data_IF_874159733046
#
_entry.id   IF_874159733046
#
_cell.length_a   1.000
_cell.length_b   1.000
_cell.length_c   1.000
_cell.angle_alpha   90.00
_cell.angle_beta   90.00
_cell.angle_gamma   90.00
#
_symmetry.space_group_name_H-M   'P 1'
#
loop_
_entity.id
_entity.type
_entity.pdbx_description
1 polymer ?
#
# COMPACT_ATOMS: atom_id res chain seq x y z
N UNK A 1 -24.73 0.61 3.72
CA UNK A 1 -23.73 1.04 2.25
C UNK A 1 -22.71 2.20 2.50
N UNK A 2 -21.89 1.99 2.87
CA UNK A 2 -21.28 2.87 3.44
C UNK A 2 -20.31 3.69 1.84
N UNK A 3 -20.50 4.99 2.04
CA UNK A 3 -19.30 5.82 0.55
C UNK A 3 -18.42 4.83 -0.16
N UNK A 4 -17.93 4.04 0.36
CA UNK A 4 -16.32 3.50 0.51
C UNK A 4 -16.84 1.66 -0.62
N UNK A 5 -18.14 1.24 -0.16
CA UNK A 5 -18.64 -0.15 -0.87
C UNK A 5 -19.05 0.65 -2.17
N UNK A 6 -19.88 1.64 -2.47
CA UNK A 6 -20.12 2.06 -3.95
C UNK A 6 -18.64 2.59 -4.78
N UNK A 7 -17.49 3.07 -4.31
CA UNK A 7 -16.30 3.20 -5.21
C UNK A 7 -15.43 1.67 -5.51
N UNK A 8 -15.67 0.49 -4.72
CA UNK A 8 -14.85 -0.78 -5.11
C UNK A 8 -16.29 -1.29 -6.01
N UNK A 9 -17.72 -1.27 -5.63
CA UNK A 9 -17.90 -1.65 -7.30
C UNK A 9 -18.08 -1.13 -8.65
N UNK A 10 -17.92 0.48 -8.10
CA UNK A 10 -17.51 1.28 -9.76
C UNK A 10 -16.33 0.51 -10.31
N UNK A 11 -15.48 0.33 -9.62
CA UNK A 11 -13.72 -0.20 -10.13
C UNK A 11 -14.06 -1.61 -10.32
N UNK A 12 -14.79 -2.18 -9.53
CA UNK A 12 -15.00 -4.00 -10.36
C UNK A 12 -15.70 -3.93 -11.54
N UNK A 13 -17.02 -3.08 -11.97
CA UNK A 13 -17.31 -2.73 -13.06
C UNK A 13 -16.64 -2.45 -13.94
N UNK A 14 -15.75 -0.81 -14.04
CA UNK A 14 -15.20 -0.54 -15.05
C UNK A 14 -13.71 -1.62 -15.33
N UNK A 15 -13.39 -2.54 -14.46
CA UNK A 15 -12.47 -3.17 -14.82
C UNK A 15 -12.95 -4.48 -15.61
N UNK A 16 -14.58 -4.99 -15.66
CA UNK A 16 -15.11 -5.77 -15.89
C UNK A 16 -15.15 -5.78 -17.48
N UNK A 17 -15.77 -4.16 -17.70
CA UNK A 17 -15.76 -3.25 -18.93
C UNK A 17 -14.22 -3.35 -19.95
N UNK A 18 -12.85 -3.08 -19.17
CA UNK A 18 -12.07 -3.37 -19.84
C UNK A 18 -11.43 -4.65 -20.11
N UNK A 19 -12.00 -5.75 -19.23
CA UNK A 19 -11.76 -7.49 -20.08
C UNK A 19 -12.76 -7.75 -20.77
N UNK A 20 -13.54 -7.12 -20.94
CA UNK A 20 -14.41 -7.02 -22.07
C UNK A 20 -14.20 -6.53 -23.48
N UNK A 21 -13.58 -5.28 -22.88
CA UNK A 21 -13.85 -4.10 -24.58
C UNK A 21 -11.98 -5.25 -24.99
N UNK A 22 -10.96 -5.31 -24.19
CA UNK A 22 -10.03 -6.19 -24.61
C UNK A 22 -10.16 -7.19 -25.42
N UNK A 23 -11.04 -8.23 -24.51
CA UNK A 23 -11.28 -9.70 -25.20
C UNK A 23 -12.21 -9.31 -26.65
N UNK A 24 -12.80 -8.00 -26.75
CA UNK A 24 -13.32 -7.95 -28.27
C UNK A 24 -12.34 -7.03 -29.20
N UNK A 25 -11.39 -6.71 -28.72
CA UNK A 25 -10.59 -5.55 -29.40
C UNK A 25 -9.66 -6.68 -30.15
N UNK A 26 -8.96 -7.98 -28.92
CA UNK A 26 -8.15 -9.42 -29.64
C UNK A 26 -9.03 -10.06 -30.58
N UNK A 27 -10.30 -10.18 -30.00
CA UNK A 27 -10.71 -11.48 -31.23
C UNK A 27 -11.29 -10.53 -32.60
N UNK A 28 -11.49 -9.21 -32.62
CA UNK A 28 -11.08 -8.52 -34.22
C UNK A 28 -9.61 -8.45 -34.49
N UNK A 29 -8.67 -8.09 -33.33
CA UNK A 29 -7.16 -8.40 -34.30
C UNK A 29 -6.76 -9.83 -34.63
N UNK A 30 -7.17 -10.90 -33.45
CA UNK A 30 -6.58 -12.18 -34.04
C UNK A 30 -7.47 -12.94 -34.91
N UNK A 31 -8.66 -12.38 -35.76
CA UNK A 31 -9.25 -12.97 -36.88
C UNK A 31 -9.07 -12.49 -37.27
N UNK A 32 -7.78 -11.06 -38.22
CA UNK A 32 -7.25 -10.46 -39.31
C UNK A 32 -6.12 -11.21 -39.12
N UNK A 33 -5.27 -11.17 -37.94
CA UNK A 33 -3.47 -10.70 -38.44
C UNK A 33 -2.91 -12.13 -37.22
N UNK A 34 -2.96 -13.05 -37.03
CA UNK A 34 -2.50 -14.58 -36.56
C UNK A 34 -1.31 -13.87 -35.35
N UNK A 35 -1.10 -13.18 -34.75
CA UNK A 35 -0.35 -12.50 -34.33
C UNK A 35 -0.07 -13.35 -32.77
N UNK A 36 1.41 -13.48 -32.69
CA UNK A 36 1.71 -14.46 -31.37
C UNK A 36 1.07 -14.39 -30.02
N UNK A 37 1.16 -15.26 -29.21
CA UNK A 37 -0.03 -15.67 -28.28
C UNK A 37 0.72 -15.23 -26.83
N UNK A 38 1.79 -14.60 -26.50
CA UNK A 38 2.41 -14.38 -25.29
C UNK A 38 2.04 -13.36 -24.37
N UNK A 39 1.84 -12.58 -24.86
CA UNK A 39 1.25 -11.15 -23.87
C UNK A 39 -0.18 -11.34 -23.31
N UNK A 40 -0.52 -12.74 -23.80
CA UNK A 40 -2.38 -13.20 -22.98
C UNK A 40 -2.31 -14.58 -22.89
N UNK A 41 -1.03 -15.14 -22.60
CA UNK A 41 -1.35 -16.70 -22.28
C UNK A 41 -2.09 -16.96 -21.16
N UNK A 42 -2.06 -16.15 -20.02
CA UNK A 42 -2.70 -16.30 -19.02
C UNK A 42 -4.21 -16.06 -18.58
N UNK A 43 -4.82 -14.90 -19.59
CA UNK A 43 -6.33 -14.62 -19.48
C UNK A 43 -6.75 -15.30 -20.63
N UNK A 44 -6.78 -15.47 -21.73
CA UNK A 44 -7.17 -16.04 -23.01
C UNK A 44 -7.67 -17.54 -22.97
N UNK A 45 -7.18 -18.86 -21.90
CA UNK A 45 -7.59 -20.42 -22.35
C UNK A 45 -9.02 -20.28 -21.16
N UNK A 46 -9.09 -19.35 -20.16
CA UNK A 46 -10.28 -19.25 -18.84
C UNK A 46 -11.48 -18.48 -19.67
N UNK A 47 -11.16 -17.51 -20.26
CA UNK A 47 -12.37 -16.70 -20.53
C UNK A 47 -12.63 -16.77 -22.19
N UNK A 48 -12.00 -17.48 -23.31
CA UNK A 48 -12.43 -17.51 -24.59
C UNK A 48 -14.02 -18.64 -24.76
N UNK A 49 -14.04 -19.67 -23.76
CA UNK A 49 -15.64 -20.32 -23.74
C UNK A 49 -16.64 -19.26 -23.40
N UNK A 50 -16.59 -18.37 -22.94
CA UNK A 50 -17.37 -17.47 -22.02
C UNK A 50 -17.75 -16.62 -23.28
N UNK A 51 -17.55 -16.34 -24.19
CA UNK A 51 -17.46 -14.68 -25.11
C UNK A 51 -17.30 -15.07 -26.58
N UNK A 52 -17.93 -16.32 -26.69
CA UNK A 52 -18.00 -16.59 -28.56
C UNK A 52 -19.59 -16.40 -29.08
N UNK A 53 -20.48 -16.21 -28.24
CA UNK A 53 -21.92 -16.12 -28.68
C UNK A 53 -22.80 -15.17 -28.45
N UNK A 54 -22.41 -14.44 -27.40
CA UNK A 54 -23.56 -13.44 -26.59
C UNK A 54 -23.04 -11.80 -26.52
N UNK A 55 -24.32 -10.93 -27.30
CA UNK A 55 -24.11 -10.11 -26.69
C UNK A 55 -24.00 -9.52 -25.42
N UNK A 56 -23.36 -9.05 -24.83
CA UNK A 56 -23.13 -9.40 -22.95
C UNK A 56 -23.91 -9.92 -22.09
N UNK A 57 -24.37 -11.04 -22.01
CA UNK A 57 -25.45 -11.79 -21.26
C UNK A 57 -25.49 -11.46 -20.10
N UNK A 58 -26.23 -11.49 -18.99
CA UNK A 58 -25.68 -11.51 -17.45
C UNK A 58 -25.14 -11.90 -17.45
N UNK A 59 -25.12 -13.52 -17.77
CA UNK A 59 -24.40 -14.46 -17.72
C UNK A 59 -23.22 -14.56 -17.34
N UNK A 60 -22.57 -13.87 -18.48
CA UNK A 60 -21.25 -13.58 -18.89
C UNK A 60 -20.56 -12.41 -18.14
N UNK A 61 -21.21 -11.89 -17.99
CA UNK A 61 -21.03 -10.88 -16.59
C UNK A 61 -20.78 -11.45 -15.37
N UNK A 62 -21.30 -12.29 -14.84
CA UNK A 62 -21.62 -13.05 -13.67
C UNK A 62 -20.64 -13.53 -13.55
N UNK A 63 -20.10 -14.25 -14.67
CA UNK A 63 -18.88 -15.51 -14.86
C UNK A 63 -17.88 -14.98 -14.40
N UNK A 64 -17.32 -13.59 -15.26
CA UNK A 64 -16.07 -12.95 -15.32
C UNK A 64 -16.19 -12.39 -13.58
N UNK A 65 -17.12 -11.99 -13.37
CA UNK A 65 -17.21 -11.13 -11.86
C UNK A 65 -16.77 -12.29 -11.01
N UNK A 66 -16.94 -13.83 -11.19
CA UNK A 66 -16.65 -14.92 -10.27
C UNK A 66 -15.23 -15.05 -10.38
N UNK A 67 -14.61 -14.94 -12.04
CA UNK A 67 -13.43 -14.93 -12.23
C UNK A 67 -12.32 -13.86 -11.76
N UNK A 68 -12.61 -12.93 -11.56
CA UNK A 68 -12.22 -11.28 -11.08
C UNK A 68 -11.06 -11.55 -10.24
N UNK A 69 -11.27 -12.36 -8.94
CA UNK A 69 -10.04 -12.44 -7.50
C UNK A 69 -9.28 -13.36 -8.21
N UNK A 70 -9.48 -14.17 -9.52
CA UNK A 70 -8.51 -14.99 -9.55
C UNK A 70 -7.31 -14.50 -10.64
N UNK A 71 -7.71 -13.47 -11.60
CA UNK A 71 -7.08 -12.54 -12.38
C UNK A 71 -5.86 -11.97 -11.81
N UNK A 72 -4.39 -11.79 -11.87
CA UNK A 72 -3.22 -11.04 -11.86
C UNK A 72 -3.62 -9.56 -11.77
N UNK A 73 -3.95 -9.49 -13.02
CA UNK A 73 -4.04 -7.89 -13.13
C UNK A 73 -5.69 -7.02 -12.03
N UNK A 74 -6.38 -7.92 -11.87
CA UNK A 74 -7.48 -7.11 -10.71
C UNK A 74 -6.74 -7.68 -9.18
N UNK A 75 -6.27 -8.57 -9.04
CA UNK A 75 -5.13 -8.34 -8.02
C UNK A 75 -4.41 -7.38 -7.51
N UNK A 76 -3.87 -7.24 -8.77
CA UNK A 76 -2.94 -5.42 -8.72
C UNK A 76 -3.66 -4.14 -8.72
N UNK A 77 -4.84 -4.25 -9.23
CA UNK A 77 -5.27 -2.85 -8.97
C UNK A 77 -6.08 -3.20 -7.43
N UNK A 78 -6.85 -3.82 -7.45
CA UNK A 78 -7.39 -4.35 -6.04
C UNK A 78 -6.30 -4.03 -4.51
N UNK A 79 -4.84 -4.11 -4.95
CA UNK A 79 -3.66 -4.20 -3.92
C UNK A 79 -3.45 -2.45 -3.84
N UNK A 80 -3.32 -1.76 -5.42
CA UNK A 80 -3.32 -0.52 -5.37
C UNK A 80 -4.56 0.32 -4.97
N UNK A 81 -5.70 -0.25 -5.35
CA UNK A 81 -7.00 0.59 -4.17
C UNK A 81 -6.76 -0.19 -2.51
N UNK A 82 -6.50 -1.04 -2.02
CA UNK A 82 -6.44 -1.30 -0.77
C UNK A 82 -5.27 -0.85 -0.15
N UNK A 83 -4.08 -0.48 -0.28
CA UNK A 83 -3.07 0.11 -0.01
C UNK A 83 -3.55 1.77 -0.43
N UNK A 84 -3.58 2.51 -1.52
CA UNK A 84 -3.56 3.38 -1.60
C UNK A 84 -5.10 4.05 -0.94
N UNK A 85 -6.13 3.85 -1.14
CA UNK A 85 -7.31 4.21 -0.37
C UNK A 85 -7.47 3.65 1.12
N UNK A 86 -7.26 2.33 1.55
CA UNK A 86 -7.56 1.65 2.79
C UNK A 86 -6.51 1.69 3.72
N UNK A 87 -4.97 1.84 3.20
CA UNK A 87 -3.58 1.47 4.09
C UNK A 87 -3.55 0.35 4.38
N UNK A 88 -4.16 -0.72 3.41
CA UNK A 88 -3.51 -2.03 3.40
C UNK A 88 -2.88 -2.37 2.51
N UNK A 89 -1.86 -2.92 3.16
CA UNK A 89 -0.58 -3.24 2.04
C UNK A 89 -0.95 -4.76 1.46
N UNK A 90 -0.57 -5.06 0.67
CA UNK A 90 -0.09 -6.59 -0.03
C UNK A 90 0.06 -7.68 0.48
N UNK A 91 -0.91 -8.44 0.52
CA UNK A 91 -0.93 -9.70 1.06
C UNK A 91 0.10 -10.76 0.63
N UNK A 92 0.83 -10.48 -0.34
CA UNK A 92 1.85 -11.38 -1.64
C UNK A 92 2.72 -11.66 -1.49
N UNK A 93 3.31 -10.50 -0.15
CA UNK A 93 5.04 -10.05 -0.01
C UNK A 93 5.38 -9.52 -0.87
N UNK A 94 4.94 -9.16 -2.26
CA UNK A 94 5.42 -7.98 -3.31
C UNK A 94 5.67 -6.66 -3.07
N UNK A 95 6.60 -5.78 -3.28
CA UNK A 95 6.68 -4.07 -2.56
C UNK A 95 5.48 -3.84 -3.04
N UNK A 96 4.98 -2.78 -2.84
CA UNK A 96 3.57 -2.02 -3.26
C UNK A 96 4.49 -0.77 -4.60
N UNK A 97 6.22 -0.87 -4.53
CA UNK A 97 6.51 -0.17 -5.76
C UNK A 97 6.47 -1.25 -7.24
N UNK A 98 6.70 -2.04 -6.90
CA UNK A 98 6.70 -3.30 -8.12
C UNK A 98 4.95 -3.40 -8.54
N UNK A 99 3.94 -3.72 -7.85
CA UNK A 99 2.68 -3.78 -7.89
C UNK A 99 2.36 -2.08 -8.26
N UNK A 100 2.72 -0.80 -8.36
CA UNK A 100 2.41 0.25 -8.96
C UNK A 100 3.14 0.67 -10.27
N UNK A 101 4.08 -0.37 -10.28
CA UNK A 101 4.67 -0.56 -11.91
C UNK A 101 3.85 -0.80 -12.85
N UNK A 102 3.26 -2.30 -12.46
CA UNK A 102 2.59 -2.74 -13.08
C UNK A 102 1.14 -2.59 -12.95
N UNK A 103 0.06 -1.64 -12.09
CA UNK A 103 -1.02 -0.95 -12.23
C UNK A 103 -0.41 0.12 -13.15
N UNK A 104 0.36 1.11 -13.52
CA UNK A 104 0.51 1.60 -14.54
C UNK A 104 0.33 1.28 -15.96
N UNK A 105 0.95 0.10 -15.77
CA UNK A 105 0.89 -0.60 -17.06
C UNK A 105 -0.44 -0.68 -17.36
N UNK A 106 -1.25 -1.27 -16.60
CA UNK A 106 -2.59 -1.72 -16.89
C UNK A 106 -3.91 -0.35 -16.91
N UNK A 107 -2.90 0.83 -16.06
CA UNK A 107 -3.79 1.86 -16.54
C UNK A 107 -3.33 2.39 -17.79
N UNK A 108 -1.94 2.52 -18.15
CA UNK A 108 -1.97 3.23 -19.44
C UNK A 108 -2.70 2.28 -20.68
N UNK A 109 -2.73 0.95 -20.70
CA UNK A 109 -3.72 0.26 -21.36
C UNK A 109 -5.35 0.66 -21.10
N UNK A 110 -6.01 0.81 -20.23
CA UNK A 110 -7.14 0.94 -19.66
C UNK A 110 -7.27 2.71 -20.62
N UNK A 111 -6.32 3.41 -20.33
CA UNK A 111 -6.67 4.73 -20.86
C UNK A 111 -6.46 5.00 -22.27
N UNK A 112 -6.08 3.86 -23.26
CA UNK A 112 -5.72 3.64 -24.32
C UNK A 112 -6.72 3.58 -24.75
N UNK A 113 -8.62 2.50 -23.93
CA UNK A 113 -9.32 1.86 -24.22
C UNK A 113 -10.62 3.18 -24.12
N UNK A 114 -10.76 3.75 -22.57
CA UNK A 114 -11.02 4.77 -21.89
C UNK A 114 -10.65 5.69 -21.48
N UNK A 115 -10.11 6.42 -22.26
CA UNK A 115 -9.76 7.82 -22.04
C UNK A 115 -10.44 8.82 -20.94
N UNK A 116 -12.03 8.76 -20.89
CA UNK A 116 -12.40 9.52 -20.12
C UNK A 116 -12.34 9.12 -18.58
N UNK A 117 -12.21 7.77 -18.40
CA UNK A 117 -12.53 6.96 -17.38
C UNK A 117 -11.00 6.50 -16.44
N UNK A 118 -10.11 6.80 -17.70
CA UNK A 118 -8.57 6.29 -16.80
C UNK A 118 -8.24 7.62 -15.94
N UNK A 119 -8.71 8.79 -15.72
CA UNK A 119 -8.69 9.31 -14.34
C UNK A 119 -8.70 8.64 -12.87
N UNK A 120 -9.36 8.07 -12.86
CA UNK A 120 -9.86 7.16 -11.29
C UNK A 120 -8.27 6.57 -11.51
N UNK A 121 -7.91 6.02 -12.31
CA UNK A 121 -6.95 4.86 -11.78
C UNK A 121 -5.18 5.54 -12.22
N UNK A 122 -5.69 6.46 -12.52
CA UNK A 122 -4.54 7.00 -12.29
C UNK A 122 -4.64 7.47 -10.93
N UNK A 123 -5.76 8.63 -10.61
CA UNK A 123 -5.92 8.83 -9.03
C UNK A 123 -5.75 7.59 -7.89
N UNK A 124 -5.87 6.40 -8.07
CA UNK A 124 -6.10 5.41 -7.44
C UNK A 124 -4.34 4.94 -7.64
N UNK A 125 -3.28 4.80 -8.67
CA UNK A 125 -2.15 4.49 -9.16
C UNK A 125 -1.30 6.07 -7.72
N UNK A 126 -1.62 7.26 -8.47
CA UNK A 126 -1.25 7.96 -7.44
C UNK A 126 -1.29 8.23 -5.89
N UNK A 127 -2.18 7.79 -5.47
CA UNK A 127 -2.90 7.47 -3.68
C UNK A 127 -1.64 6.12 -3.17
N UNK A 128 -2.09 5.23 -4.26
CA UNK A 128 -0.55 3.99 -3.69
C UNK A 128 0.64 4.37 -3.77
N UNK A 129 1.30 5.57 -4.77
CA UNK A 129 2.55 5.80 -4.95
C UNK A 129 2.85 6.65 -3.80
N UNK A 130 2.13 7.40 -3.43
CA UNK A 130 1.84 8.56 -2.68
C UNK A 130 2.23 8.32 -1.01
N UNK A 131 1.36 6.82 -0.33
CA UNK A 131 1.74 6.46 0.44
C UNK A 131 3.21 4.84 0.67
N UNK A 132 3.59 4.84 -0.49
CA UNK A 132 4.86 4.16 -0.78
C UNK A 132 5.90 5.34 -0.24
N UNK A 133 5.92 6.79 -0.53
CA UNK A 133 6.19 7.92 -0.54
C UNK A 133 6.29 8.19 0.93
N UNK A 134 5.07 8.24 1.42
CA UNK A 134 4.48 8.83 3.15
C UNK A 134 5.52 7.72 3.80
N UNK A 135 5.83 6.26 3.65
CA UNK A 135 6.28 4.97 4.58
C UNK A 135 7.22 5.17 4.15
N UNK A 136 8.34 6.15 3.35
CA UNK A 136 9.78 5.96 3.48
C UNK A 136 10.11 6.73 4.26
N UNK A 137 11.66 6.39 4.96
CA UNK A 137 12.34 7.83 6.04
C UNK A 137 12.39 8.66 5.25
N UNK A 138 13.03 8.51 3.54
CA UNK A 138 13.44 9.56 2.71
C UNK A 138 12.66 9.99 1.57
N UNK A 139 11.32 9.18 1.84
CA UNK A 139 10.20 9.72 0.91
C UNK A 139 10.04 11.23 0.34
N UNK A 140 9.49 11.32 -0.64
CA UNK A 140 9.85 12.71 -1.70
C UNK A 140 7.90 13.12 -1.55
N UNK A 141 7.69 13.50 -0.07
CA UNK A 141 6.40 13.82 0.60
C UNK A 141 6.05 15.21 -0.17
N UNK A 142 5.41 15.69 -0.92
CA UNK A 142 4.90 16.96 -1.75
C UNK A 142 3.70 17.85 -0.95
N UNK A 143 3.15 18.69 -1.50
CA UNK A 143 1.89 19.10 -1.37
C UNK A 143 0.66 18.72 -1.91
N UNK A 144 1.12 18.02 -3.02
CA UNK A 144 -0.20 17.10 -3.98
C UNK A 144 0.08 15.72 -3.21
N UNK A 145 1.13 15.58 -2.63
CA UNK A 145 0.92 13.94 -1.60
C UNK A 145 0.05 14.17 -0.91
N UNK A 146 0.07 15.12 0.16
CA UNK A 146 -0.82 15.42 0.99
C UNK A 146 -1.90 15.51 0.80
N UNK A 147 -2.51 16.46 -0.17
CA UNK A 147 -3.69 17.03 -0.44
C UNK A 147 -4.66 15.86 -0.78
N UNK A 148 -4.08 14.85 -1.87
CA UNK A 148 -4.59 13.88 -1.99
C UNK A 148 -5.18 12.54 -1.04
N UNK A 149 -3.97 12.47 -0.56
CA UNK A 149 -4.00 11.64 0.70
C UNK A 149 -4.96 11.62 1.83
N UNK A 150 -4.95 13.35 2.74
CA UNK A 150 -5.97 13.72 3.49
C UNK A 150 -7.41 13.72 3.02
N UNK A 151 -7.24 13.66 1.25
CA UNK A 151 -8.78 14.26 0.79
C UNK A 151 -9.10 15.84 1.62
N UNK A 152 -7.82 16.94 0.88
CA UNK A 152 -8.26 18.44 1.10
C UNK A 152 -7.90 19.28 0.38
N UNK A 153 -7.84 20.16 0.24
CA UNK A 153 -7.51 21.46 -0.73
C UNK A 153 -6.25 21.59 -0.15
N UNK A 154 -5.40 22.27 -1.13
CA UNK A 154 -3.81 23.06 -0.83
C UNK A 154 -3.97 23.62 0.26
N UNK A 155 -4.73 24.95 0.33
CA UNK A 155 -4.67 26.07 1.62
C UNK A 155 -5.01 25.48 2.66
N UNK A 156 -5.57 24.01 2.93
CA UNK A 156 -5.78 23.52 4.38
C UNK A 156 -4.23 22.85 4.24
N UNK A 157 -3.46 22.20 3.81
CA UNK A 157 -1.93 22.30 3.68
C UNK A 157 -1.19 23.44 3.84
N UNK A 158 -1.05 23.98 3.31
CA UNK A 158 -0.44 25.55 3.21
C UNK A 158 -0.87 26.25 4.73
N UNK A 159 -1.68 26.09 5.38
CA UNK A 159 -2.22 26.54 6.67
C UNK A 159 -1.44 25.84 8.01
N UNK A 160 -1.48 24.29 7.39
CA UNK A 160 -0.92 23.35 8.60
C UNK A 160 1.14 24.24 8.54
N UNK A 161 1.42 24.24 7.18
CA UNK A 161 2.66 24.44 7.50
C UNK A 161 3.14 26.16 7.79
N UNK A 162 1.93 27.21 7.69
CA UNK A 162 2.38 28.20 8.51
C UNK A 162 2.06 28.10 9.90
N UNK A 163 1.29 27.40 10.54
CA UNK A 163 1.11 27.14 11.96
C UNK A 163 2.04 26.09 12.24
N UNK A 164 2.91 25.33 11.51
CA UNK A 164 4.11 24.94 12.02
C UNK A 164 3.71 23.55 12.43
N UNK A 165 2.47 22.88 11.78
CA UNK A 165 1.94 21.58 12.78
C UNK A 165 2.26 20.67 11.84
N UNK A 166 3.08 20.92 10.51
CA UNK A 166 3.77 19.96 9.82
C UNK A 166 5.38 20.15 9.14
N UNK A 167 6.14 19.41 9.65
CA UNK A 167 8.00 19.86 9.15
C UNK A 167 8.23 19.85 7.85
N UNK A 168 8.50 20.98 7.41
CA UNK A 168 8.57 20.68 5.31
C UNK A 168 10.34 21.51 5.79
N UNK A 169 10.67 21.28 4.46
CA UNK A 169 11.98 21.73 3.65
C UNK A 169 11.58 22.73 2.31
N UNK A 170 12.20 23.63 2.01
CA UNK A 170 12.05 24.16 0.54
C UNK A 170 13.49 23.28 -0.27
N UNK A 171 13.43 22.91 -1.08
CA UNK A 171 14.14 22.55 -2.28
C UNK A 171 14.30 23.00 -3.61
N UNK A 172 14.90 24.24 -3.86
CA UNK A 172 14.77 24.67 -4.84
C UNK A 172 13.79 25.64 -4.82
N UNK A 173 12.75 25.16 -6.29
CA UNK A 173 10.94 25.32 -6.05
C UNK A 173 10.17 24.71 -5.19
N UNK A 174 10.37 23.65 -4.47
CA UNK A 174 9.87 22.27 -4.31
C UNK A 174 9.98 22.67 -2.66
N UNK A 175 8.60 22.31 -2.34
CA UNK A 175 8.36 22.16 -0.62
C UNK A 175 8.18 20.54 -0.53
N UNK A 176 9.13 19.91 -0.07
CA UNK A 176 9.39 18.51 1.03
C UNK A 176 9.11 18.52 1.94
N UNK A 177 8.11 17.69 2.76
CA UNK A 177 7.92 17.38 3.93
C UNK A 177 8.45 16.59 4.55
N UNK A 178 8.51 16.28 5.52
CA UNK A 178 9.29 15.41 6.79
C UNK A 178 8.66 14.38 6.52
N UNK A 179 8.55 12.89 6.69
CA UNK A 179 7.64 11.81 6.39
C UNK A 179 6.89 11.68 7.55
N UNK A 180 8.10 11.62 8.80
CA UNK A 180 7.25 11.40 9.72
C UNK A 180 6.16 12.51 10.41
N UNK A 181 6.23 13.73 10.24
CA UNK A 181 5.68 15.04 10.46
C UNK A 181 4.70 14.66 9.71
N UNK A 182 4.73 14.33 8.56
CA UNK A 182 3.26 14.17 7.47
C UNK A 182 2.60 13.20 8.06
N UNK A 183 3.50 12.12 8.35
CA UNK A 183 2.21 11.15 8.89
C UNK A 183 1.66 11.34 10.07
N UNK A 184 1.90 11.98 11.09
CA UNK A 184 1.53 12.29 12.29
C UNK A 184 0.67 13.55 12.08
N UNK A 185 0.59 14.63 11.01
CA UNK A 185 -0.49 15.13 10.82
C UNK A 185 -1.81 15.09 10.07
N UNK A 186 -1.48 13.73 9.35
CA UNK A 186 -2.49 13.03 8.55
C UNK A 186 -3.31 12.42 9.46
N UNK A 187 -2.57 11.55 10.24
CA UNK A 187 -3.27 10.80 11.95
C UNK A 187 -4.74 11.26 11.99
N UNK A 188 -4.48 12.98 11.96
CA UNK A 188 -6.29 13.61 12.54
C UNK A 188 -6.90 14.01 11.41
N UNK A 189 -6.69 13.70 10.06
CA UNK A 189 -7.48 13.90 8.81
C UNK A 189 -8.51 12.88 8.98
N UNK A 190 -9.73 13.24 8.66
CA UNK A 190 -11.16 12.26 8.39
C UNK A 190 -10.71 11.71 6.77
N UNK A 191 -10.07 11.93 5.66
CA UNK A 191 -9.93 11.64 4.72
C UNK A 191 -8.91 10.19 4.55
N UNK A 192 -8.07 10.72 6.06
CA UNK A 192 -6.81 9.65 5.87
C UNK A 192 -6.86 8.31 6.33
N UNK A 193 -6.97 7.35 5.84
CA UNK A 193 -6.70 5.63 6.62
C UNK A 193 -5.11 5.64 7.25
N UNK A 194 -4.81 5.87 8.26
CA UNK A 194 -3.62 4.90 8.82
C UNK A 194 -3.13 3.88 7.99
N UNK A 195 -1.71 3.62 7.29
CA UNK A 195 -1.23 2.25 6.83
C UNK A 195 -1.05 1.27 7.95
N UNK A 196 -1.41 0.31 7.66
CA UNK A 196 -1.64 -0.72 8.52
C UNK A 196 -0.19 -1.35 7.95
N UNK A 197 0.56 -1.65 9.38
CA UNK A 197 2.12 -2.63 9.46
C UNK A 197 1.64 -3.75 8.49
N UNK A 198 1.85 -4.13 7.68
CA UNK A 198 1.99 -5.51 7.53
C UNK A 198 3.89 -6.04 7.34
N UNK A 199 3.96 -6.64 8.25
CA UNK A 199 4.43 -7.47 8.41
C UNK A 199 4.05 -9.08 8.00
N UNK A 200 4.59 -9.55 7.14
CA UNK A 200 4.12 -11.36 6.70
C UNK A 200 4.50 -11.94 7.54
N UNK A 201 3.95 -12.94 8.59
CA UNK A 201 4.20 -14.27 8.91
C UNK A 201 4.12 -13.84 10.58
N UNK A 202 4.26 -12.87 11.03
CA UNK A 202 4.05 -12.45 12.37
C UNK A 202 3.84 -11.30 12.59
N UNK A 203 2.29 -11.18 13.27
CA UNK A 203 1.60 -9.33 13.85
C UNK A 203 2.84 -9.81 15.35
N UNK A 204 2.79 -8.36 15.55
CA UNK A 204 3.65 -7.68 16.30
C UNK A 204 2.67 -8.21 17.91
N UNK A 205 1.52 -8.01 17.76
CA UNK A 205 0.40 -8.91 18.77
C UNK A 205 0.63 -9.94 19.02
N UNK A 206 1.50 -11.06 18.04
CA UNK A 206 1.21 -12.84 18.77
C UNK A 206 3.00 -12.77 19.29
N UNK A 207 3.64 -11.76 18.99
CA UNK A 207 5.26 -11.77 19.57
C UNK A 207 4.90 -12.12 21.00
N UNK A 208 5.54 -13.45 21.52
CA UNK A 208 5.17 -13.81 23.60
C UNK A 208 6.45 -13.82 23.31
N UNK A 209 8.07 -14.33 23.09
CA UNK A 209 9.30 -14.39 23.35
C UNK A 209 10.84 -13.68 23.22
N UNK A 210 11.47 -13.17 23.48
CA UNK A 210 12.69 -12.30 23.88
C UNK A 210 12.96 -13.03 21.85
N UNK A 211 13.30 -14.20 21.58
CA UNK A 211 13.96 -15.05 20.38
C UNK A 211 12.62 -14.17 19.47
N UNK A 212 11.44 -14.48 19.28
CA UNK A 212 10.46 -14.27 18.05
C UNK A 212 10.53 -12.72 18.14
N UNK A 213 11.04 -11.93 19.14
CA UNK A 213 11.14 -10.52 18.79
C UNK A 213 11.74 -10.03 18.07
N UNK A 214 13.45 -10.59 18.50
CA UNK A 214 14.65 -10.45 17.45
C UNK A 214 14.55 -10.99 16.36
N UNK A 215 13.67 -11.92 15.89
CA UNK A 215 13.42 -12.44 14.36
C UNK A 215 12.60 -11.92 13.51
N UNK A 216 11.77 -10.93 14.72
CA UNK A 216 10.57 -10.13 13.91
C UNK A 216 10.87 -8.91 13.61
N UNK A 217 12.44 -8.51 14.22
CA UNK A 217 13.14 -7.13 13.89
C UNK A 217 14.07 -7.43 12.80
N UNK A 218 14.77 -8.07 13.18
CA UNK A 218 15.35 -8.63 11.80
C UNK A 218 14.88 -8.95 10.53
N UNK A 219 14.13 -9.63 10.71
CA UNK A 219 13.19 -9.51 9.43
C UNK A 219 12.37 -8.46 8.77
N UNK A 220 11.96 -7.79 9.71
CA UNK A 220 11.64 -5.98 9.13
C UNK A 220 13.02 -5.11 8.80
N UNK A 221 14.25 -5.08 9.17
CA UNK A 221 15.17 -5.04 9.19
C UNK A 221 15.81 -5.12 7.76
N UNK A 222 15.26 -6.28 7.92
CA UNK A 222 15.92 -7.38 6.02
C UNK A 222 14.82 -6.44 4.79
N UNK A 223 13.59 -6.78 5.29
CA UNK A 223 12.80 -6.12 4.39
C UNK A 223 12.94 -4.51 3.88
N UNK A 224 13.27 -3.46 5.42
CA UNK A 224 13.55 -2.34 4.88
C UNK A 224 14.51 -2.42 3.49
N UNK A 225 15.51 -3.12 4.32
CA UNK A 225 16.72 -2.79 3.78
C UNK A 225 16.41 -3.24 1.22
N UNK A 226 15.52 -4.41 1.93
CA UNK A 226 15.11 -4.95 0.49
C UNK A 226 14.85 -3.35 -0.40
N UNK A 227 13.36 -3.09 0.54
CA UNK A 227 12.79 -2.06 -0.16
C UNK A 227 13.67 -0.79 -0.29
N UNK A 228 14.74 -0.56 -0.51
CA UNK A 228 15.53 0.11 -0.45
C UNK A 228 16.04 1.94 0.73
N UNK A 229 14.97 1.36 2.14
CA UNK A 229 15.09 2.45 3.22
C UNK A 229 16.90 2.30 3.57
N UNK A 230 16.81 3.59 3.39
CA UNK A 230 18.53 3.88 3.91
C UNK A 230 18.90 4.63 5.23
N UNK A 231 17.73 4.98 6.08
CA UNK A 231 17.81 5.62 7.72
C UNK A 231 18.35 4.53 8.05
N UNK A 232 19.81 5.59 8.55
CA UNK A 232 20.21 5.08 10.06
C UNK A 232 19.14 4.40 10.99
N UNK A 233 19.41 3.54 11.50
CA UNK A 233 18.76 2.92 12.98
C UNK A 233 19.21 4.03 13.92
N UNK A 234 17.85 4.60 14.87
CA UNK A 234 18.28 5.13 15.98
C UNK A 234 19.29 4.70 17.08
N UNK A 235 19.89 3.59 17.14
CA UNK A 235 20.86 2.97 17.73
C UNK A 235 22.08 2.56 16.89
N UNK A 236 23.07 2.29 17.66
CA UNK A 236 24.44 1.70 16.68
C UNK A 236 24.27 0.23 16.71
N UNK A 237 25.46 0.10 15.49
CA UNK A 237 25.06 -1.28 15.42
C UNK A 237 25.32 -2.50 15.83
N UNK A 238 26.02 -2.16 16.93
CA UNK A 238 25.80 -3.20 18.17
C UNK A 238 24.56 -3.41 18.93
N UNK A 239 23.85 -2.22 19.30
CA UNK A 239 22.59 -2.59 19.86
C UNK A 239 21.51 -3.00 19.34
N UNK A 240 21.77 -2.26 18.02
CA UNK A 240 21.06 -3.73 16.67
C UNK A 240 21.01 -4.75 16.34
N UNK A 241 22.21 -5.50 16.59
CA UNK A 241 22.66 -6.77 16.68
C UNK A 241 22.24 -7.15 18.34
N UNK A 242 22.06 -6.44 19.38
CA UNK A 242 21.70 -7.24 20.42
C UNK A 242 20.15 -7.49 20.50
N UNK A 243 18.96 -6.10 20.03
CA UNK A 243 17.94 -6.46 19.70
C UNK A 243 17.64 -7.37 18.94
N UNK A 244 17.80 -7.67 17.82
CA UNK A 244 17.89 -8.84 16.70
C UNK A 244 18.35 -9.94 17.48
N UNK A 245 19.17 -10.41 18.53
CA UNK A 245 19.42 -11.60 19.34
C UNK A 245 18.19 -11.75 20.05
N UNK A 246 17.11 -10.55 20.42
CA UNK A 246 16.05 -10.95 21.48
C UNK A 246 16.84 -10.31 23.02
N UNK A 247 17.07 -9.13 22.61
CA UNK A 247 17.78 -8.39 24.03
C UNK A 247 17.63 -7.24 23.94
N UNK A 248 16.71 -6.59 24.77
CA UNK A 248 16.46 -5.51 24.97
C UNK A 248 17.22 -4.48 26.45
N UNK A 249 18.03 -3.90 26.12
CA UNK A 249 18.74 -3.27 27.38
C UNK A 249 18.47 -1.60 27.67
N UNK A 250 17.69 -1.25 26.79
CA UNK A 250 17.29 0.05 26.81
C UNK A 250 16.19 0.71 27.42
N UNK A 251 16.05 1.77 27.57
CA UNK A 251 15.35 2.82 28.41
C UNK A 251 13.37 2.33 27.53
N UNK A 252 12.34 2.39 28.43
CA UNK A 252 11.49 2.27 27.50
C UNK A 252 10.91 2.99 26.27
N UNK A 253 11.12 4.66 26.74
CA UNK A 253 10.97 5.00 26.06
C UNK A 253 11.87 5.46 24.37
N UNK A 254 12.82 4.79 24.29
CA UNK A 254 13.47 4.14 23.10
C UNK A 254 12.52 3.27 21.73
N UNK A 255 11.56 2.89 22.89
CA UNK A 255 10.65 1.92 22.01
C UNK A 255 9.72 2.87 20.85
N UNK A 256 9.33 4.21 20.84
CA UNK A 256 8.85 4.93 20.30
C UNK A 256 9.93 5.35 18.70
N UNK A 257 11.33 5.73 19.03
CA UNK A 257 11.81 5.68 18.10
C UNK A 257 12.44 4.23 17.48
N UNK A 258 12.46 3.16 17.71
CA UNK A 258 12.59 1.92 17.48
C UNK A 258 11.56 1.56 16.39
N UNK A 259 10.10 1.82 17.43
CA UNK A 259 8.58 2.07 16.35
C UNK A 259 8.84 2.75 15.23
N UNK A 260 8.94 4.01 15.37
CA UNK A 260 9.35 5.02 13.94
C UNK A 260 9.94 4.52 12.91
N UNK A 261 11.01 3.72 13.53
CA UNK A 261 12.39 3.51 12.52
C UNK A 261 11.92 2.27 11.64
N UNK A 262 11.35 1.13 12.44
CA UNK A 262 10.52 0.33 11.90
C UNK A 262 9.28 0.22 11.36
N UNK A 263 8.33 0.95 11.02
CA UNK A 263 7.48 1.66 10.55
C UNK A 263 6.55 1.16 11.41
N UNK A 264 6.02 0.91 12.49
CA UNK A 264 5.29 0.03 13.49
C UNK A 264 4.58 0.89 14.48
N UNK A 265 3.35 1.15 14.74
CA UNK A 265 2.60 2.06 15.37
C UNK A 265 3.16 2.26 17.08
N UNK A 266 3.46 3.40 17.40
CA UNK A 266 4.27 3.52 18.74
C UNK A 266 3.27 2.65 19.68
N UNK A 267 2.29 2.39 19.84
CA UNK A 267 1.60 1.91 21.01
C UNK A 267 1.75 0.37 20.71
N UNK A 268 1.18 -0.41 19.76
CA UNK A 268 1.90 -1.53 19.44
C UNK A 268 2.85 -2.50 19.75
N UNK A 269 4.28 -1.29 19.28
CA UNK A 269 5.22 -1.83 19.47
C UNK A 269 5.62 -1.64 21.31
N UNK A 270 5.36 -0.66 21.44
CA UNK A 270 5.58 -0.69 23.38
C UNK A 270 4.84 -1.20 23.75
N UNK A 271 3.59 -1.86 23.62
CA UNK A 271 2.88 -3.23 24.31
C UNK A 271 3.61 -4.63 23.77
N UNK A 272 4.17 -4.85 23.05
CA UNK A 272 4.96 -6.04 22.19
C UNK A 272 5.91 -5.75 23.39
N UNK A 273 6.94 -4.50 22.96
CA UNK A 273 8.05 -4.54 24.60
C UNK A 273 7.89 -4.93 25.93
N UNK A 274 7.00 -4.39 26.34
CA UNK A 274 6.40 -4.56 27.67
C UNK A 274 6.58 -6.08 27.72
N UNK A 275 5.35 -6.38 26.76
CA UNK A 275 4.94 -8.05 26.92
C UNK A 275 5.34 -9.01 26.85
N UNK A 276 6.73 -8.49 26.12
CA UNK A 276 8.18 -9.50 26.17
C UNK A 276 9.19 -9.64 27.01
N UNK A 277 9.34 -8.04 27.30
CA UNK A 277 10.89 -7.79 28.56
C UNK A 277 10.35 -7.25 29.54
N UNK A 278 8.54 -7.06 29.91
CA UNK A 278 8.56 -6.39 31.08
C UNK A 278 7.23 -6.55 31.28
N UNK A 279 6.68 -8.58 31.38
CA UNK A 279 5.85 -8.76 31.78
C UNK A 279 4.97 -8.86 33.18
N UNK A 280 5.59 -8.55 34.02
CA UNK A 280 4.61 -7.81 35.49
C UNK A 280 4.24 -6.70 35.35
N UNK A 281 4.95 -5.47 34.71
CA UNK A 281 4.45 -4.04 34.51
C UNK A 281 3.02 -4.27 33.34
N UNK A 282 3.76 -4.96 32.41
CA UNK A 282 2.30 -5.32 31.23
C UNK A 282 1.35 -5.24 31.65
N UNK A 283 1.23 -6.63 32.67
CA UNK A 283 0.02 -7.26 33.36
C UNK A 283 -0.78 -6.02 34.84
N UNK A 284 -0.41 -5.44 35.18
CA UNK A 284 -0.33 -4.32 35.81
C UNK A 284 -1.63 -3.29 35.06
N UNK A 285 -0.66 -3.04 34.34
CA UNK A 285 -1.72 -1.90 32.90
C UNK A 285 -2.71 -3.12 31.84
N UNK A 286 -3.05 -4.02 31.93
CA UNK A 286 -3.80 -4.43 31.39
C UNK A 286 -5.30 -5.44 31.99
N UNK A 287 -5.03 -5.14 33.59
CA UNK A 287 -5.85 -5.67 34.20
C UNK A 287 -6.94 -3.99 34.49
#
# INVERSE_FOLDING_TARGET
>A
MTPRSVEEEQLQSLFIDLLVHLLKSLDAIFGETGLDHRLFRFAIPQLRPAYLGAGIDTEVHQRIKKQLPELDAWRCIKSVYDFGVRGIPDETGKSMYEINKFARVITALFSAVFPDKAKLFNELVFLSEARVELQRPLGHVTVETLVALASVDVRTVRNAMAAGDIAFKKVGSLVEFDPASARQWLTGRRGFVPTKPSIHGVEVDNIKTPTEFGQFLGAVRAKLAADGCSSEPPVNASTMAELESGLFKLPLDSAFSLADYFGIQRERFLKCVMRVFFPAQYALLSS
#
